data_IF_406590505212
#
_entry.id   IF_406590505212
#
_cell.length_a   1.000
_cell.length_b   1.000
_cell.length_c   1.000
_cell.angle_alpha   90.00
_cell.angle_beta   90.00
_cell.angle_gamma   90.00
#
_symmetry.space_group_name_H-M   'P 1'
#
loop_
_entity.id
_entity.type
_entity.pdbx_description
1 polymer ?
#
# COMPACT_ATOMS: atom_id res chain seq x y z
N UNK A 1 10.35 31.61 62.66
CA UNK A 1 10.13 32.07 60.88
C UNK A 1 11.34 30.86 60.13
N UNK A 2 10.60 29.92 59.78
CA UNK A 2 11.30 29.43 57.92
C UNK A 2 11.41 28.15 57.86
N UNK A 3 10.30 27.74 57.01
CA UNK A 3 10.48 26.10 56.80
C UNK A 3 10.76 26.21 55.45
N UNK A 4 11.72 24.94 55.09
CA UNK A 4 12.80 25.01 54.36
C UNK A 4 12.06 23.80 53.53
N UNK A 5 10.70 24.07 52.47
CA UNK A 5 10.83 22.51 51.83
C UNK A 5 12.08 22.32 50.42
N UNK A 6 12.61 21.65 50.76
CA UNK A 6 13.32 21.19 49.21
C UNK A 6 12.42 20.00 48.72
N UNK A 7 11.90 20.27 47.48
CA UNK A 7 11.41 19.97 46.53
C UNK A 7 11.77 19.14 45.64
N UNK A 8 12.21 17.60 46.06
CA UNK A 8 13.22 17.10 44.73
C UNK A 8 12.24 16.43 43.83
N UNK A 9 12.36 17.30 42.52
CA UNK A 9 11.88 16.64 41.11
C UNK A 9 12.53 15.66 40.21
N UNK A 10 12.00 14.63 40.54
CA UNK A 10 11.70 13.16 39.99
C UNK A 10 11.68 12.75 38.46
N UNK A 11 12.54 13.12 37.60
CA UNK A 11 12.05 13.28 36.30
C UNK A 11 12.40 11.85 35.79
N UNK A 12 10.88 11.10 35.77
CA UNK A 12 11.03 10.22 34.99
C UNK A 12 11.19 10.21 33.65
N UNK A 13 12.45 9.19 33.07
CA UNK A 13 12.51 9.16 31.48
C UNK A 13 11.28 8.32 31.13
N UNK A 14 10.32 8.51 31.14
CA UNK A 14 9.49 7.75 30.21
C UNK A 14 10.03 7.19 28.37
N UNK A 15 10.79 6.29 28.21
CA UNK A 15 10.87 5.86 26.96
C UNK A 15 9.47 5.76 26.38
N UNK A 16 9.20 6.27 25.18
CA UNK A 16 8.23 6.11 24.51
C UNK A 16 8.77 4.71 23.29
N UNK A 17 8.38 3.65 24.04
CA UNK A 17 8.43 2.96 23.11
C UNK A 17 7.58 2.97 21.43
N UNK A 18 8.46 3.34 20.28
CA UNK A 18 7.67 3.66 19.16
C UNK A 18 7.14 1.90 18.69
N UNK A 19 5.41 2.40 19.15
CA UNK A 19 4.85 1.09 18.76
C UNK A 19 5.06 0.89 17.22
N UNK A 20 5.94 -0.26 17.04
CA UNK A 20 5.94 -1.21 15.46
C UNK A 20 5.00 -0.92 14.87
N UNK A 21 4.83 -0.54 13.57
CA UNK A 21 3.75 -0.61 12.64
C UNK A 21 2.95 -1.78 12.49
N UNK A 22 2.26 -2.62 13.10
CA UNK A 22 1.60 -3.79 13.22
C UNK A 22 1.37 -3.97 11.59
N UNK A 23 1.34 -5.49 11.14
CA UNK A 23 1.34 -6.14 10.05
C UNK A 23 0.01 -5.11 9.13
N UNK A 24 -1.21 -4.66 9.29
CA UNK A 24 -1.74 -4.15 9.22
C UNK A 24 -1.97 -2.47 9.17
N UNK A 25 -0.62 -2.11 8.76
CA UNK A 25 -0.48 -0.16 9.12
C UNK A 25 -0.70 -0.28 6.78
N UNK A 26 -0.87 -0.83 6.26
CA UNK A 26 -1.13 -0.75 4.64
C UNK A 26 -2.27 -1.65 4.32
N UNK A 27 -3.16 -1.02 3.65
CA UNK A 27 -4.38 -1.72 3.12
C UNK A 27 -3.79 -2.61 2.01
N UNK A 28 -3.12 -2.62 1.27
CA UNK A 28 -2.41 -3.59 0.50
C UNK A 28 -1.69 -4.94 1.69
N UNK A 29 -1.22 -5.07 2.73
CA UNK A 29 -1.12 -6.01 3.30
C UNK A 29 -1.94 -7.20 3.74
N UNK A 30 -3.06 -6.87 3.30
CA UNK A 30 -4.37 -7.98 3.16
C UNK A 30 -4.81 -7.94 2.28
N UNK A 31 -4.23 -9.03 1.93
CA UNK A 31 -4.03 -9.77 0.51
C UNK A 31 -5.87 -9.95 0.03
N UNK A 32 -6.13 -10.86 1.09
CA UNK A 32 -7.27 -11.31 0.68
C UNK A 32 -8.02 -10.82 0.26
N UNK A 33 -8.50 -8.98 1.14
CA UNK A 33 -9.41 -8.44 1.00
C UNK A 33 -8.72 -7.35 -0.37
N UNK A 34 -7.96 -7.48 -0.57
CA UNK A 34 -7.43 -7.22 -2.05
C UNK A 34 -8.08 -7.21 -2.84
N UNK A 35 -7.32 -8.47 -2.72
CA UNK A 35 -7.76 -9.38 -4.13
C UNK A 35 -9.59 -9.61 -4.45
N UNK A 36 -10.07 -9.60 -3.22
CA UNK A 36 -11.91 -9.14 -3.42
C UNK A 36 -12.41 -7.88 -3.79
N UNK A 37 -11.93 -6.87 -3.79
CA UNK A 37 -12.29 -5.41 -4.12
C UNK A 37 -13.12 -5.54 -5.57
N UNK A 38 -13.86 -4.89 -5.79
CA UNK A 38 -14.43 -4.23 -6.54
C UNK A 38 -14.26 -2.95 -6.77
N UNK A 39 -13.68 -2.64 -8.12
CA UNK A 39 -13.18 -1.31 -8.79
C UNK A 39 -14.68 -0.27 -9.41
N UNK A 40 -14.19 0.74 -9.62
CA UNK A 40 -15.23 1.36 -10.20
C UNK A 40 -14.81 1.17 -11.27
N UNK A 41 -16.61 1.03 -12.00
CA UNK A 41 -16.54 1.51 -13.61
C UNK A 41 -16.98 2.64 -14.20
N UNK A 42 -16.27 3.26 -14.00
CA UNK A 42 -15.98 5.05 -13.93
C UNK A 42 -15.41 5.43 -15.35
N UNK A 43 -15.79 6.92 -16.18
CA UNK A 43 -14.94 7.11 -16.95
C UNK A 43 -14.73 6.23 -18.49
N UNK A 44 -13.59 5.88 -18.65
CA UNK A 44 -13.18 5.13 -19.51
C UNK A 44 -13.21 3.60 -19.51
N UNK A 45 -13.25 3.38 -17.97
CA UNK A 45 -13.07 2.06 -18.05
C UNK A 45 -14.97 1.02 -17.71
N UNK A 46 -14.95 0.05 -18.33
CA UNK A 46 -16.07 -0.72 -18.40
C UNK A 46 -15.58 -2.17 -18.06
N UNK A 47 -14.81 -2.66 -18.45
CA UNK A 47 -14.38 -4.39 -17.50
C UNK A 47 -13.99 -3.88 -16.07
N UNK A 48 -14.94 -4.92 -15.27
CA UNK A 48 -15.33 -5.17 -13.92
C UNK A 48 -13.67 -5.60 -13.73
N UNK A 49 -12.35 -6.15 -14.35
CA UNK A 49 -10.74 -6.81 -14.04
C UNK A 49 -10.08 -5.60 -14.11
N UNK A 50 -10.34 -4.79 -15.10
CA UNK A 50 -9.58 -3.32 -15.36
C UNK A 50 -9.77 -2.68 -14.40
N UNK A 51 -11.52 -2.76 -13.60
CA UNK A 51 -11.23 -2.02 -12.83
C UNK A 51 -10.65 -2.14 -11.45
N UNK A 52 -10.94 -3.47 -11.35
CA UNK A 52 -9.90 -4.49 -9.99
C UNK A 52 -8.89 -3.60 -9.74
N UNK A 53 -8.02 -4.14 -10.90
CA UNK A 53 -6.40 -4.15 -11.13
C UNK A 53 -6.23 -2.45 -10.98
N UNK A 54 -6.81 -1.55 -11.54
CA UNK A 54 -6.65 -0.09 -10.99
C UNK A 54 -6.97 0.25 -9.61
N UNK A 55 -8.01 -0.25 -9.07
CA UNK A 55 -8.33 0.22 -7.98
C UNK A 55 -7.32 -0.36 -6.85
N UNK A 56 -6.79 -1.37 -7.15
CA UNK A 56 -5.12 -2.05 -6.14
C UNK A 56 -4.78 -1.55 -6.64
N UNK A 57 -4.16 -0.88 -7.71
CA UNK A 57 -2.65 -0.05 -8.34
C UNK A 57 -2.82 1.36 -7.36
N UNK A 58 -3.63 1.72 -7.17
CA UNK A 58 -4.01 3.07 -6.72
C UNK A 58 -3.74 3.08 -5.11
N UNK A 59 -3.86 1.73 -4.50
CA UNK A 59 -4.29 1.49 -2.74
C UNK A 59 -2.52 1.23 -2.47
N UNK A 60 -1.84 0.52 -3.66
CA UNK A 60 -0.37 0.05 -3.54
C UNK A 60 0.62 1.41 -3.85
N UNK A 61 0.10 2.37 -4.58
CA UNK A 61 0.89 3.71 -5.04
C UNK A 61 0.94 4.84 -3.47
N UNK A 62 -0.47 4.80 -2.96
CA UNK A 62 -0.40 5.21 -1.86
C UNK A 62 0.07 4.45 -0.97
N UNK A 63 0.43 3.65 -0.70
CA UNK A 63 0.68 2.65 0.40
C UNK A 63 2.46 2.62 0.38
N UNK A 64 3.03 2.77 -1.00
CA UNK A 64 4.39 2.71 -1.33
C UNK A 64 4.87 4.10 -0.91
N UNK A 65 3.62 5.39 -1.39
CA UNK A 65 4.07 6.88 -0.99
C UNK A 65 4.43 6.67 0.38
N UNK A 66 3.42 6.26 1.10
CA UNK A 66 3.53 6.35 2.99
C UNK A 66 4.76 5.14 3.40
N UNK A 67 4.71 4.63 2.67
CA UNK A 67 6.13 3.98 3.99
C UNK A 67 7.35 4.50 3.48
N UNK A 68 7.50 5.28 2.05
CA UNK A 68 9.04 6.09 1.54
C UNK A 68 8.52 7.01 2.70
N UNK A 69 7.41 8.11 3.18
CA UNK A 69 7.55 9.02 3.72
C UNK A 69 7.66 8.52 4.90
N UNK A 70 7.46 7.41 5.44
CA UNK A 70 8.00 6.68 6.54
C UNK A 70 9.55 6.08 6.55
N UNK A 71 10.08 6.18 6.15
CA UNK A 71 11.67 6.05 5.83
C UNK A 71 11.53 4.44 5.49
N UNK A 72 10.44 3.63 5.54
CA UNK A 72 10.59 2.26 5.87
C UNK A 72 11.48 1.59 4.17
N UNK A 73 11.25 2.62 3.45
CA UNK A 73 12.18 2.23 1.85
C UNK A 73 12.25 3.62 1.30
N UNK A 74 13.87 2.83 1.01
CA UNK A 74 14.40 4.14 0.43
C UNK A 74 13.39 4.71 -0.85
N UNK A 75 14.00 6.15 -1.16
CA UNK A 75 13.51 6.53 -2.42
C UNK A 75 13.72 6.20 -4.14
N UNK A 76 14.67 5.42 -4.07
CA UNK A 76 14.68 4.51 -5.37
C UNK A 76 14.01 3.26 -5.23
N UNK A 77 13.89 2.78 -3.84
CA UNK A 77 13.10 1.58 -4.08
C UNK A 77 11.47 1.48 -4.58
N UNK A 78 11.56 2.86 -3.66
CA UNK A 78 9.90 3.17 -3.41
C UNK A 78 9.69 3.29 -5.20
N UNK A 79 10.49 3.83 -5.91
CA UNK A 79 10.06 4.69 -7.61
C UNK A 79 10.17 3.34 -8.18
N UNK A 80 11.46 2.51 -7.92
CA UNK A 80 11.04 1.28 -8.59
C UNK A 80 9.62 0.10 -8.51
N UNK A 81 9.58 0.09 -7.11
CA UNK A 81 7.95 -0.48 -7.04
C UNK A 81 6.81 0.25 -7.41
N UNK A 82 6.87 1.74 -7.49
CA UNK A 82 5.73 2.64 -8.26
C UNK A 82 5.95 2.35 -9.91
N UNK A 83 6.94 2.18 -10.51
CA UNK A 83 7.00 1.68 -12.00
C UNK A 83 6.37 0.20 -12.19
N UNK A 84 6.58 -0.90 -11.60
CA UNK A 84 6.11 -2.07 -11.09
C UNK A 84 4.71 -2.23 -11.12
N UNK A 85 4.11 -1.40 -10.32
CA UNK A 85 2.91 -0.73 -10.52
C UNK A 85 2.28 -0.62 -11.45
N UNK A 86 2.73 0.32 -11.87
CA UNK A 86 2.26 1.20 -13.67
C UNK A 86 2.34 0.17 -14.08
N UNK A 87 3.56 -0.36 -14.25
CA UNK A 87 3.62 -1.40 -15.49
C UNK A 87 2.47 -2.35 -15.65
N UNK A 88 1.96 -2.99 -14.13
CA UNK A 88 0.64 -3.78 -14.35
C UNK A 88 -1.04 -3.05 -14.63
N UNK A 89 -0.48 -2.13 -14.17
CA UNK A 89 -2.34 -1.61 -14.64
C UNK A 89 -2.09 -1.24 -16.28
N UNK A 90 -0.85 -0.42 -16.97
CA UNK A 90 -0.75 -0.25 -18.43
C UNK A 90 -0.91 -1.44 -18.72
N UNK A 91 -0.67 -2.92 -18.35
CA UNK A 91 -0.39 -3.92 -19.54
C UNK A 91 -1.99 -4.52 -19.27
N UNK A 92 -2.79 -4.17 -18.19
CA UNK A 92 -4.40 -4.90 -18.08
C UNK A 92 -5.18 -3.97 -19.07
N UNK A 93 -5.00 -2.55 -18.47
CA UNK A 93 -5.36 -1.86 -19.74
C UNK A 93 -5.07 -2.00 -21.41
N UNK A 94 -4.17 -2.44 -21.89
CA UNK A 94 -3.36 -2.86 -23.37
C UNK A 94 -4.44 -3.68 -23.23
N UNK A 95 -4.36 -4.77 -22.69
CA UNK A 95 -5.05 -5.92 -23.08
C UNK A 95 -6.85 -6.24 -22.86
N UNK A 96 -7.04 -4.91 -22.46
CA UNK A 96 -8.51 -4.73 -21.90
C UNK A 96 -9.36 -4.08 -23.42
N UNK A 97 -8.10 -3.10 -23.64
CA UNK A 97 -8.34 -2.27 -24.97
C UNK A 97 -8.15 -3.37 -25.76
N UNK A 98 -7.40 -4.15 -26.48
CA UNK A 98 -7.03 -4.95 -27.75
C UNK A 98 -8.21 -5.98 -27.70
N UNK A 99 -8.56 -6.51 -26.12
CA UNK A 99 -9.93 -7.59 -26.46
C UNK A 99 -10.88 -7.03 -25.73
N UNK A 100 -11.56 -6.41 -25.46
CA UNK A 100 -12.83 -5.94 -24.71
C UNK A 100 -12.34 -6.17 -23.24
N UNK A 101 -12.22 -6.83 -22.37
CA UNK A 101 -12.10 -7.94 -21.35
C UNK A 101 -11.09 -8.33 -20.89
N UNK A 102 -11.34 -8.50 -19.19
CA UNK A 102 -9.79 -9.46 -18.45
C UNK A 102 -10.52 -10.50 -18.03
N UNK A 103 -9.75 -11.51 -18.22
CA UNK A 103 -10.05 -12.97 -18.28
C UNK A 103 -9.74 -13.01 -16.65
N UNK A 104 -10.51 -13.95 -15.84
CA UNK A 104 -10.28 -14.00 -14.53
C UNK A 104 -8.62 -14.83 -14.54
N UNK A 105 -8.20 -15.24 -15.66
CA UNK A 105 -6.69 -15.94 -15.64
C UNK A 105 -5.68 -14.99 -15.39
N UNK A 106 -5.81 -13.63 -16.53
CA UNK A 106 -5.26 -12.66 -16.73
C UNK A 106 -5.30 -11.69 -15.47
N UNK A 107 -6.36 -11.73 -14.62
CA UNK A 107 -6.64 -10.88 -13.48
C UNK A 107 -6.23 -11.52 -12.67
N UNK A 108 -5.74 -12.80 -12.36
CA UNK A 108 -5.29 -13.32 -11.54
C UNK A 108 -3.65 -13.63 -11.55
N UNK A 109 -3.24 -13.03 -12.90
CA UNK A 109 -2.01 -12.80 -13.09
C UNK A 109 -1.37 -11.69 -12.68
N UNK A 110 -1.96 -10.49 -12.94
CA UNK A 110 -1.58 -9.36 -12.90
C UNK A 110 -2.22 -9.14 -11.23
N UNK A 111 -2.94 -10.10 -10.41
CA UNK A 111 -3.18 -9.98 -8.72
C UNK A 111 -2.08 -10.30 -8.17
N UNK A 112 -1.47 -11.60 -8.60
CA UNK A 112 0.02 -12.01 -7.82
C UNK A 112 1.43 -11.16 -8.50
N UNK A 113 1.52 -10.36 -9.27
CA UNK A 113 2.41 -9.35 -9.48
C UNK A 113 1.80 -8.25 -8.66
N UNK A 114 0.76 -7.75 -8.51
CA UNK A 114 0.24 -6.86 -7.18
C UNK A 114 0.88 -7.14 -5.69
N UNK A 115 0.62 -8.48 -5.41
CA UNK A 115 0.61 -9.23 -4.05
C UNK A 115 2.12 -9.22 -3.66
N UNK A 116 3.25 -9.41 -5.23
CA UNK A 116 4.64 -9.22 -5.44
C UNK A 116 5.21 -8.43 -4.68
N UNK A 117 4.52 -6.73 -5.06
CA UNK A 117 4.51 -5.33 -4.83
C UNK A 117 4.26 -5.20 -3.61
N UNK A 118 3.39 -5.58 -2.56
CA UNK A 118 3.08 -5.36 -1.80
C UNK A 118 3.82 -6.05 -0.19
N UNK A 119 4.35 -7.22 -0.70
CA UNK A 119 5.21 -8.08 -0.06
C UNK A 119 6.47 -7.26 -0.26
N UNK A 120 7.10 -6.50 -0.55
CA UNK A 120 7.97 -5.48 -0.16
C UNK A 120 7.87 -4.27 0.40
N UNK A 121 6.97 -3.90 0.69
CA UNK A 121 6.36 -2.81 1.87
C UNK A 121 5.61 -3.52 3.05
N UNK A 122 5.02 -4.53 3.10
CA UNK A 122 4.75 -5.47 4.28
C UNK A 122 5.36 -6.25 5.26
N UNK A 123 5.19 -5.66 6.63
CA UNK A 123 6.35 -6.26 7.42
C UNK A 123 5.96 -7.80 7.64
#
# INVERSE_FOLDING_TARGET
MKILCFIVLVVGLSSAHAQEPSANTYPSCNLAEQRSLAGDLSGTIRDPGQAHISIRANILQADISTARKARRVSQPTADQLWKDVQRVRADADVFTRKQGFLSAAERATYDRELDTVAARICP
#
